data_IF_228059658499
#
_entry.id   IF_228059658499
#
_cell.length_a   1.000
_cell.length_b   1.000
_cell.length_c   1.000
_cell.angle_alpha   90.00
_cell.angle_beta   90.00
_cell.angle_gamma   90.00
#
_symmetry.space_group_name_H-M   'P 1'
#
loop_
_entity.id
_entity.type
_entity.pdbx_description
1 polymer ?
#
# COMPACT_ATOMS: atom_id res chain seq x y z
N UNK A 1 18.69 24.88 -22.43
CA UNK A 1 18.23 23.44 -21.60
C UNK A 1 19.09 22.79 -20.63
N UNK A 2 19.29 23.28 -19.78
CA UNK A 2 19.70 22.70 -18.15
C UNK A 2 19.94 21.35 -18.57
N UNK A 3 20.83 20.45 -18.63
CA UNK A 3 20.79 18.91 -18.14
C UNK A 3 20.69 18.83 -17.14
N UNK A 4 19.58 18.47 -16.46
CA UNK A 4 19.30 18.05 -15.21
C UNK A 4 20.15 16.84 -14.24
N UNK A 5 21.10 17.14 -14.01
CA UNK A 5 22.22 16.15 -13.70
C UNK A 5 21.74 15.88 -12.19
N UNK A 6 21.00 14.70 -12.06
CA UNK A 6 20.27 13.77 -11.16
C UNK A 6 21.44 13.12 -9.87
N UNK A 7 21.47 13.92 -8.92
CA UNK A 7 22.86 13.62 -7.75
C UNK A 7 21.81 12.92 -6.71
N UNK A 8 22.17 11.21 -7.01
CA UNK A 8 21.63 10.04 -5.85
C UNK A 8 22.11 10.37 -4.34
N UNK A 9 23.42 11.31 -4.04
CA UNK A 9 23.41 11.23 -2.64
C UNK A 9 22.93 12.51 -2.26
N UNK A 10 22.82 13.52 -2.80
CA UNK A 10 21.90 14.61 -2.16
C UNK A 10 20.34 14.22 -2.01
N UNK A 11 19.71 13.33 -2.73
CA UNK A 11 18.15 12.77 -2.37
C UNK A 11 18.76 11.55 -1.42
N UNK A 12 19.22 11.14 -1.12
CA UNK A 12 19.37 10.13 0.15
C UNK A 12 19.59 10.85 1.40
N UNK A 13 20.21 12.22 1.30
CA UNK A 13 20.25 13.06 2.41
C UNK A 13 18.62 13.68 2.52
N UNK A 14 18.14 14.05 1.58
CA UNK A 14 16.71 14.53 2.24
C UNK A 14 16.02 13.89 2.69
N UNK A 15 15.86 12.49 1.68
CA UNK A 15 15.01 11.08 2.57
C UNK A 15 15.31 10.98 4.11
N UNK A 16 16.87 11.19 4.26
CA UNK A 16 17.19 11.04 5.71
C UNK A 16 16.53 12.40 6.90
N UNK A 17 16.76 12.74 6.08
CA UNK A 17 16.01 14.12 7.09
C UNK A 17 14.57 14.28 7.29
N UNK A 18 14.17 13.78 6.05
CA UNK A 18 12.51 14.06 6.17
C UNK A 18 12.17 13.17 7.36
N UNK A 19 12.71 11.70 7.44
CA UNK A 19 12.78 10.64 8.26
C UNK A 19 12.84 11.11 9.57
N UNK A 20 14.47 11.38 9.68
CA UNK A 20 14.81 11.85 10.99
C UNK A 20 13.12 13.17 11.76
N UNK A 21 13.19 13.98 10.81
CA UNK A 21 11.97 14.69 11.13
C UNK A 21 10.58 14.08 12.00
N UNK A 22 10.24 13.38 11.45
CA UNK A 22 9.33 12.32 11.03
C UNK A 22 8.97 11.82 12.34
N UNK A 23 10.04 11.04 12.28
CA UNK A 23 10.37 10.19 14.07
C UNK A 23 10.22 10.93 15.37
N UNK A 24 11.04 12.47 15.01
CA UNK A 24 10.64 13.51 16.19
C UNK A 24 9.20 13.46 16.35
N UNK A 25 8.66 14.12 15.30
CA UNK A 25 6.94 14.16 15.26
C UNK A 25 6.16 13.49 16.08
N UNK A 26 6.49 12.06 15.89
CA UNK A 26 5.55 10.66 15.99
C UNK A 26 6.11 10.34 17.51
N UNK A 27 7.42 10.74 18.35
CA UNK A 27 7.85 10.25 19.27
C UNK A 27 8.33 8.44 18.81
N UNK A 28 9.07 8.32 18.19
CA UNK A 28 9.18 7.10 17.84
C UNK A 28 9.56 7.04 16.93
N UNK A 29 11.22 5.60 16.33
CA UNK A 29 12.09 5.96 15.24
C UNK A 29 11.18 5.28 13.82
N UNK A 30 10.63 6.03 12.71
CA UNK A 30 10.31 5.87 12.01
C UNK A 30 10.84 6.15 10.62
N UNK A 31 11.24 4.74 10.13
CA UNK A 31 11.77 4.11 8.96
C UNK A 31 11.36 4.03 7.47
N UNK A 32 12.15 4.06 6.37
CA UNK A 32 11.12 3.87 5.10
C UNK A 32 10.58 3.18 5.09
N UNK A 33 11.31 1.68 5.75
CA UNK A 33 10.80 0.67 5.29
C UNK A 33 9.46 0.40 6.26
N UNK A 34 9.63 0.99 7.27
CA UNK A 34 8.17 0.78 8.67
C UNK A 34 7.16 1.76 8.02
N UNK A 35 7.46 2.62 7.40
CA UNK A 35 6.17 4.02 6.68
C UNK A 35 5.80 3.55 6.12
N UNK A 36 6.64 2.54 4.87
CA UNK A 36 5.75 2.02 3.88
C UNK A 36 5.33 0.62 4.05
N UNK A 37 5.56 -0.54 5.15
CA UNK A 37 4.58 -1.05 6.01
C UNK A 37 3.35 -0.71 6.23
N UNK A 38 3.52 0.10 7.24
CA UNK A 38 2.33 1.09 7.45
C UNK A 38 1.25 1.46 6.55
N UNK A 39 1.36 2.46 5.62
CA UNK A 39 0.72 2.76 4.66
C UNK A 39 0.50 1.56 3.98
N UNK A 40 0.94 0.67 3.52
CA UNK A 40 0.77 -0.33 2.61
C UNK A 40 -0.54 -1.52 3.14
N UNK A 41 -0.31 -1.79 4.27
CA UNK A 41 -1.50 -2.34 5.47
C UNK A 41 -2.55 -1.47 5.45
N UNK A 42 -2.68 -0.25 5.88
CA UNK A 42 -3.45 1.03 5.66
C UNK A 42 -4.38 1.20 4.35
N UNK A 43 -3.80 1.21 2.89
CA UNK A 43 -4.50 1.26 1.92
C UNK A 43 -5.38 0.09 1.70
N UNK A 44 -4.61 -1.35 1.91
CA UNK A 44 -4.90 -3.06 1.91
C UNK A 44 -6.51 -2.84 2.99
N UNK A 45 -6.67 -2.06 3.96
CA UNK A 45 -8.01 -2.25 4.64
C UNK A 45 -8.75 -1.40 3.91
N UNK A 46 -8.78 -0.58 3.20
CA UNK A 46 -9.75 0.65 2.74
C UNK A 46 -10.88 -0.51 2.06
N UNK A 47 -12.08 -0.20 1.82
CA UNK A 47 -13.23 -0.76 1.05
C UNK A 47 -12.85 -0.89 -0.61
N UNK A 48 -12.10 -0.14 -0.79
CA UNK A 48 -12.28 -0.06 -2.21
C UNK A 48 -10.32 -0.36 -2.60
N UNK A 49 -9.84 -1.99 -1.85
CA UNK A 49 -8.47 -2.11 -2.16
C UNK A 49 -8.48 -2.97 -3.46
N UNK A 50 -7.93 -1.60 -4.15
CA UNK A 50 -6.86 -1.22 -5.49
C UNK A 50 -5.09 -1.60 -5.37
N UNK A 51 -5.15 -3.41 -5.49
CA UNK A 51 -3.65 -3.86 -4.87
C UNK A 51 -2.91 -2.92 -6.61
N UNK A 52 -3.61 -2.42 -7.77
CA UNK A 52 -2.57 -2.12 -8.22
C UNK A 52 -1.95 -0.66 -8.13
N UNK A 53 -3.53 -0.21 -7.62
CA UNK A 53 -3.14 1.70 -7.53
C UNK A 53 -2.07 1.29 -6.22
N UNK A 54 -1.93 0.83 -5.11
CA UNK A 54 -1.44 0.34 -3.75
C UNK A 54 0.43 0.28 -4.14
N UNK A 55 0.22 -0.70 -5.34
CA UNK A 55 1.73 -1.02 -6.38
C UNK A 55 2.13 0.01 -6.86
N UNK A 56 1.63 0.85 -8.08
CA UNK A 56 2.35 1.66 -8.44
C UNK A 56 2.99 3.18 -7.48
N UNK A 57 1.54 3.26 -6.51
CA UNK A 57 2.08 4.33 -5.27
C UNK A 57 3.23 3.81 -4.54
N UNK A 58 3.25 2.67 -4.37
CA UNK A 58 4.58 1.93 -3.44
C UNK A 58 5.66 1.52 -4.18
N UNK A 59 5.43 1.70 -5.41
CA UNK A 59 6.88 1.77 -6.74
C UNK A 59 7.32 0.50 -6.40
N UNK A 60 6.86 -0.63 -6.27
CA UNK A 60 7.09 -1.79 -6.38
C UNK A 60 7.29 -3.01 -7.74
N UNK A 61 8.31 -3.29 -8.18
CA UNK A 61 8.81 -4.38 -9.33
C UNK A 61 7.74 -5.53 -9.42
N UNK A 62 7.57 -5.83 -8.21
CA UNK A 62 7.13 -7.27 -8.22
C UNK A 62 5.52 -6.96 -7.50
N UNK A 63 4.85 -7.78 -7.47
CA UNK A 63 3.62 -7.82 -7.21
C UNK A 63 3.81 -9.08 -5.96
N UNK A 64 4.76 -10.26 -5.78
CA UNK A 64 4.39 -10.71 -4.45
C UNK A 64 4.96 -9.77 -3.15
N UNK A 65 5.77 -8.86 -3.74
CA UNK A 65 6.15 -7.93 -2.13
C UNK A 65 4.79 -7.34 -1.80
N UNK A 66 3.87 -7.00 -2.59
CA UNK A 66 2.33 -6.08 -2.43
C UNK A 66 1.02 -7.37 -1.56
N UNK A 67 1.35 -8.49 -1.96
CA UNK A 67 0.55 -9.88 -1.51
C UNK A 67 0.86 -9.90 -0.51
N UNK A 68 1.98 -10.20 0.38
CA UNK A 68 2.19 -10.35 1.53
C UNK A 68 1.30 -8.65 2.13
N UNK A 69 0.77 -7.98 1.91
CA UNK A 69 -0.16 -7.19 2.99
C UNK A 69 -1.69 -6.91 2.90
N UNK A 70 -1.89 -8.41 2.06
CA UNK A 70 -3.10 -8.48 1.35
C UNK A 70 -3.94 -9.82 2.89
N UNK A 71 -4.34 -9.44 3.81
CA UNK A 71 -5.01 -10.34 4.64
C UNK A 71 -6.08 -10.75 4.10
N UNK A 72 -6.52 -11.81 3.44
CA UNK A 72 -7.59 -12.09 2.66
C UNK A 72 -8.56 -11.77 3.90
N UNK A 73 -9.50 -10.77 4.18
CA UNK A 73 -10.59 -10.44 4.85
C UNK A 73 -11.69 -11.36 4.64
N UNK A 74 -11.94 -12.52 5.38
CA UNK A 74 -12.84 -13.30 4.73
C UNK A 74 -14.43 -13.20 4.77
N UNK A 75 -14.61 -12.05 5.79
CA UNK A 75 -15.38 -11.15 5.41
C UNK A 75 -16.18 -10.13 4.40
N UNK A 76 -15.14 -10.18 3.78
CA UNK A 76 -15.84 -9.57 2.66
C UNK A 76 -15.43 -9.83 1.55
N UNK A 77 -14.69 -11.29 1.74
CA UNK A 77 -14.55 -12.32 0.39
C UNK A 77 -16.14 -13.36 0.15
N UNK A 78 -16.56 -13.29 1.40
CA UNK A 78 -17.80 -13.92 1.78
C UNK A 78 -19.12 -12.96 1.16
N UNK A 79 -19.08 -11.99 1.44
CA UNK A 79 -19.64 -10.72 1.16
C UNK A 79 -20.00 -10.80 -0.18
N UNK A 80 -18.84 -11.05 -0.74
CA UNK A 80 -18.41 -10.45 -2.36
C UNK A 80 -19.00 -11.62 -2.88
N UNK A 81 -18.41 -13.12 -2.81
CA UNK A 81 -19.09 -14.32 -3.18
C UNK A 81 -20.38 -14.30 -2.81
N UNK A 82 -20.98 -13.78 -1.73
CA UNK A 82 -22.52 -14.18 -2.01
C UNK A 82 -23.40 -12.75 -2.94
N UNK A 83 -22.70 -11.53 -3.15
CA UNK A 83 -23.63 -10.48 -4.21
C UNK A 83 -23.33 -10.99 -5.73
N UNK A 84 -22.24 -11.88 -5.90
CA UNK A 84 -22.09 -12.48 -6.93
C UNK A 84 -22.47 -13.80 -7.61
N UNK A 85 -22.62 -14.60 -6.57
CA UNK A 85 -23.65 -15.68 -6.61
C UNK A 85 -25.03 -15.45 -6.35
N UNK A 86 -25.91 -14.46 -5.38
CA UNK A 86 -27.24 -13.61 -5.69
C UNK A 86 -27.76 -14.04 -6.71
N UNK A 87 -27.15 -13.58 -7.80
CA UNK A 87 -27.60 -13.68 -9.23
C UNK A 87 -28.02 -15.48 -9.61
N UNK A 88 -26.94 -16.26 -9.23
CA UNK A 88 -27.20 -17.44 -9.11
C UNK A 88 -27.81 -18.46 -8.88
N UNK A 89 -28.00 -17.95 -7.44
CA UNK A 89 -28.80 -18.10 -6.10
C UNK A 89 -30.25 -18.22 -6.14
N UNK A 90 -31.11 -17.29 -6.74
CA UNK A 90 -32.06 -16.61 -6.85
C UNK A 90 -32.68 -17.40 -7.86
N UNK A 91 -32.43 -19.10 -8.19
CA UNK A 91 -33.17 -19.82 -8.44
C UNK A 91 -34.79 -20.19 -8.12
N UNK A 92 -35.67 -20.00 -9.13
CA UNK A 92 -37.05 -20.36 -8.57
C UNK A 92 -37.25 -20.16 -7.25
N UNK A 93 -38.18 -19.69 -6.94
CA UNK A 93 -39.63 -19.43 -6.06
C UNK A 93 -40.39 -18.43 -6.74
#
# INVERSE_FOLDING_TARGET
MASYQYDHDKERQHIRSFFNRLSKECGFAVSPHRFRHTLATELMKAPDRNLQLVRCLLGHRSLATTLEYIDIDMEIASKTLENELAIYLDISV
#
